data_IF_810325711053
#
_entry.id   IF_810325711053
#
_cell.length_a   1.000
_cell.length_b   1.000
_cell.length_c   1.000
_cell.angle_alpha   90.00
_cell.angle_beta   90.00
_cell.angle_gamma   90.00
#
_symmetry.space_group_name_H-M   'P 1'
#
loop_
_entity.id
_entity.type
_entity.pdbx_description
1 polymer ?
#
# COMPACT_ATOMS: atom_id res chain seq x y z
N UNK A 1 -15.92 2.10 -4.10
CA UNK A 1 -15.93 2.25 -2.81
C UNK A 1 -16.56 1.52 -1.85
N UNK A 2 -18.00 1.32 -1.88
CA UNK A 2 -18.82 0.28 -0.92
C UNK A 2 -18.08 -0.99 -0.96
N UNK A 3 -17.85 -1.77 -1.88
CA UNK A 3 -17.57 -3.11 -2.36
C UNK A 3 -15.91 -3.12 -1.95
N UNK A 4 -14.95 -2.24 -1.61
CA UNK A 4 -14.05 -2.76 -0.70
C UNK A 4 -13.79 -2.55 0.41
N UNK A 5 -14.77 -1.59 1.02
CA UNK A 5 -15.04 -1.25 1.99
C UNK A 5 -15.75 -2.66 2.70
N UNK A 6 -16.65 -3.28 2.20
CA UNK A 6 -17.41 -4.53 2.59
C UNK A 6 -16.04 -5.77 2.47
N UNK A 7 -15.11 -5.54 1.58
CA UNK A 7 -14.13 -6.44 1.51
C UNK A 7 -12.96 -6.66 2.56
N UNK A 8 -12.37 -5.25 2.95
CA UNK A 8 -11.73 -5.41 4.23
C UNK A 8 -12.72 -5.31 5.44
N UNK A 9 -13.75 -5.34 5.81
CA UNK A 9 -14.76 -6.00 6.87
C UNK A 9 -14.51 -7.28 6.61
N UNK A 10 -14.90 -7.98 5.73
CA UNK A 10 -14.95 -9.54 6.02
C UNK A 10 -13.36 -10.07 6.00
N UNK A 11 -12.96 -8.96 6.16
CA UNK A 11 -10.96 -9.47 6.40
C UNK A 11 -11.02 -9.35 7.79
N UNK A 12 -11.69 -8.98 8.55
CA UNK A 12 -11.65 -8.36 10.18
C UNK A 12 -10.56 -7.11 10.34
N UNK A 13 -10.75 -6.30 9.26
CA UNK A 13 -10.45 -4.91 9.67
C UNK A 13 -11.41 -4.34 10.60
N UNK A 14 -10.30 -3.63 11.63
CA UNK A 14 -10.85 -2.45 12.29
C UNK A 14 -11.99 -1.43 12.05
N UNK A 15 -13.15 -1.09 12.17
CA UNK A 15 -14.27 -0.29 11.67
C UNK A 15 -13.29 1.48 11.37
N UNK A 16 -12.56 1.43 12.04
CA UNK A 16 -11.75 3.27 12.34
C UNK A 16 -10.73 3.10 10.46
N UNK A 17 -10.30 1.71 10.52
CA UNK A 17 -9.17 1.58 9.68
C UNK A 17 -9.88 1.53 8.21
N UNK A 18 -11.49 0.75 8.39
CA UNK A 18 -12.53 0.85 6.94
C UNK A 18 -12.33 2.35 6.64
N UNK A 19 -12.65 2.91 7.23
CA UNK A 19 -13.31 4.61 7.28
C UNK A 19 -12.29 5.33 6.79
N UNK A 20 -10.95 5.24 7.65
CA UNK A 20 -9.96 5.60 7.05
C UNK A 20 -9.39 5.53 5.81
N UNK A 21 -9.27 3.93 5.54
CA UNK A 21 -8.95 3.62 3.66
C UNK A 21 -10.00 3.94 3.02
N UNK A 22 -11.06 4.04 2.76
CA UNK A 22 -11.89 4.39 2.08
C UNK A 22 -11.84 6.11 2.06
N UNK A 23 -11.63 7.18 3.25
CA UNK A 23 -11.76 8.07 2.51
C UNK A 23 -10.20 8.43 2.06
N UNK A 24 -9.24 7.75 2.24
CA UNK A 24 -8.00 8.21 1.81
C UNK A 24 -7.67 7.59 0.13
N UNK A 25 -8.52 6.86 -0.07
CA UNK A 25 -8.92 6.20 -1.39
C UNK A 25 -9.38 7.64 -1.94
N UNK A 26 -11.06 7.62 -1.97
CA UNK A 26 -11.77 8.73 -2.37
C UNK A 26 -11.09 10.11 -2.76
N UNK A 27 -9.76 11.00 -0.98
CA UNK A 27 -9.13 12.13 -1.52
C UNK A 27 -7.98 11.86 -2.40
N UNK A 28 -7.48 10.70 -2.45
CA UNK A 28 -5.82 10.49 -3.06
C UNK A 28 -5.94 9.99 -4.58
N UNK A 29 -6.94 9.01 -5.01
CA UNK A 29 -6.82 8.39 -6.18
C UNK A 29 -8.63 9.47 -7.15
N UNK A 30 -8.60 10.69 -6.74
CA UNK A 30 -9.17 11.84 -7.34
C UNK A 30 -8.63 12.23 -8.73
N UNK A 31 -7.19 11.75 -8.91
CA UNK A 31 -6.32 12.64 -10.32
C UNK A 31 -5.88 13.56 -9.81
N UNK A 32 -5.87 14.50 -8.18
CA UNK A 32 -5.14 15.45 -8.59
C UNK A 32 -3.38 15.48 -7.98
N UNK A 33 -3.10 13.94 -8.21
CA UNK A 33 -1.59 13.58 -7.90
C UNK A 33 -1.35 12.77 -9.29
N UNK A 34 -1.87 12.79 -10.12
CA UNK A 34 -1.72 12.09 -11.93
C UNK A 34 -0.60 12.16 -12.56
N UNK A 35 -0.06 13.10 -12.21
CA UNK A 35 0.94 13.98 -13.02
C UNK A 35 2.44 13.35 -12.23
N UNK A 36 3.79 13.47 -13.07
CA UNK A 36 4.98 13.00 -13.00
C UNK A 36 5.69 14.52 -11.92
N UNK A 37 6.44 14.40 -11.28
CA UNK A 37 7.40 15.24 -11.11
C UNK A 37 8.29 15.05 -10.25
N UNK A 38 9.68 16.03 -9.86
CA UNK A 38 10.58 15.82 -10.12
C UNK A 38 11.09 15.97 -8.77
N UNK A 39 10.79 16.05 -7.65
CA UNK A 39 10.69 16.00 -6.66
C UNK A 39 12.07 15.51 -5.33
N UNK A 40 11.59 13.96 -6.12
CA UNK A 40 12.29 12.89 -5.60
C UNK A 40 14.02 13.29 -6.11
N UNK A 41 13.89 13.14 -7.15
CA UNK A 41 15.24 13.60 -8.26
C UNK A 41 16.21 14.58 -7.28
N UNK A 42 15.46 15.80 -7.42
CA UNK A 42 15.74 16.87 -6.37
C UNK A 42 16.56 17.10 -5.30
N UNK A 43 15.80 16.47 -4.49
CA UNK A 43 15.83 16.25 -2.83
C UNK A 43 17.29 15.08 -2.88
N UNK A 44 17.14 14.22 -3.99
CA UNK A 44 18.55 12.75 -3.29
C UNK A 44 19.71 13.22 -4.33
N UNK A 45 19.56 13.83 -5.32
CA UNK A 45 20.59 14.35 -6.38
C UNK A 45 20.96 12.80 -7.03
N UNK A 46 19.80 11.85 -7.24
CA UNK A 46 19.88 10.62 -8.02
C UNK A 46 18.66 10.59 -8.97
N UNK A 47 18.53 9.50 -10.13
CA UNK A 47 17.26 9.15 -10.23
C UNK A 47 16.16 8.23 -9.22
N UNK A 48 14.81 8.85 -8.78
CA UNK A 48 13.80 8.09 -8.02
C UNK A 48 14.53 6.33 -8.36
N UNK A 49 14.19 5.45 -7.34
CA UNK A 49 14.34 3.82 -7.22
C UNK A 49 12.96 3.51 -8.41
N UNK A 50 13.08 2.30 -9.25
CA UNK A 50 12.05 2.30 -9.85
C UNK A 50 11.76 0.59 -8.85
N UNK A 51 9.80 1.45 -8.66
CA UNK A 51 9.32 0.72 -7.27
C UNK A 51 9.01 -0.60 -7.90
N UNK A 52 8.77 -1.55 -8.99
CA UNK A 52 9.17 -2.91 -9.16
C UNK A 52 10.57 -3.87 -8.61
N UNK A 53 11.81 -2.57 -8.90
CA UNK A 53 13.22 -3.19 -7.68
C UNK A 53 12.69 -2.68 -6.44
N UNK A 54 12.17 -2.06 -6.16
CA UNK A 54 11.62 -1.89 -4.34
C UNK A 54 10.59 -3.72 -4.10
N UNK A 55 9.75 -3.58 -4.48
CA UNK A 55 8.65 -4.47 -4.46
C UNK A 55 9.52 -5.98 -4.81
N UNK A 56 10.53 -6.31 -5.13
CA UNK A 56 11.56 -7.27 -5.42
C UNK A 56 11.92 -7.59 -4.17
N UNK A 57 12.63 -6.39 -3.73
CA UNK A 57 13.60 -6.60 -2.26
C UNK A 57 12.44 -6.72 -1.23
N UNK A 58 11.73 -6.22 -0.88
CA UNK A 58 10.85 -6.53 -0.45
C UNK A 58 9.97 -7.64 0.10
N UNK A 59 9.85 -8.14 -1.30
CA UNK A 59 9.47 -9.95 -1.03
C UNK A 59 10.41 -10.66 -0.48
N UNK A 60 11.47 -10.37 -0.99
CA UNK A 60 12.37 -11.30 -0.86
C UNK A 60 13.02 -11.33 0.41
N UNK A 61 13.33 -9.76 1.73
CA UNK A 61 13.28 -9.83 2.56
C UNK A 61 11.95 -10.14 3.64
N UNK A 62 10.72 -10.70 3.19
CA UNK A 62 9.68 -11.61 3.86
C UNK A 62 9.20 -10.46 4.72
N UNK A 63 8.46 -9.11 4.13
CA UNK A 63 7.83 -8.14 4.60
C UNK A 63 6.46 -8.73 4.51
N UNK A 64 6.07 -9.35 3.42
CA UNK A 64 4.79 -9.83 3.49
C UNK A 64 4.33 -11.29 3.95
N UNK A 65 5.20 -11.75 4.13
CA UNK A 65 5.15 -13.05 5.17
C UNK A 65 4.24 -13.26 5.99
N UNK A 66 2.95 -13.67 6.03
CA UNK A 66 1.88 -14.15 7.52
C UNK A 66 2.66 -14.74 8.36
N UNK A 67 2.16 -15.20 9.90
CA UNK A 67 2.59 -15.31 10.47
C UNK A 67 2.23 -16.99 10.22
N UNK A 68 3.96 -17.43 10.83
CA UNK A 68 4.06 -19.14 10.37
C UNK A 68 3.09 -19.64 10.64
N UNK A 69 2.05 -20.38 10.14
CA UNK A 69 1.26 -21.68 9.97
C UNK A 69 1.53 -21.86 11.49
N UNK A 70 0.02 -21.94 11.87
CA UNK A 70 0.59 -22.25 13.34
C UNK A 70 0.48 -23.85 12.97
N UNK A 71 1.45 -24.47 13.63
CA UNK A 71 2.06 -26.01 13.34
C UNK A 71 1.20 -26.93 13.77
N UNK A 72 1.05 -27.91 12.98
CA UNK A 72 0.57 -29.19 12.45
C UNK A 72 0.83 -29.95 14.54
N UNK A 73 0.12 -29.75 14.79
CA UNK A 73 -0.30 -30.68 16.13
C UNK A 73 -0.44 -31.97 15.94
#
# INVERSE_FOLDING_TARGET
MEEFATALASHGVAADIVDQTRYLFTEVLDGRNAHLADGVQRALGREPRDFANYARDAAAAGVWAGPPAAGDG
#
